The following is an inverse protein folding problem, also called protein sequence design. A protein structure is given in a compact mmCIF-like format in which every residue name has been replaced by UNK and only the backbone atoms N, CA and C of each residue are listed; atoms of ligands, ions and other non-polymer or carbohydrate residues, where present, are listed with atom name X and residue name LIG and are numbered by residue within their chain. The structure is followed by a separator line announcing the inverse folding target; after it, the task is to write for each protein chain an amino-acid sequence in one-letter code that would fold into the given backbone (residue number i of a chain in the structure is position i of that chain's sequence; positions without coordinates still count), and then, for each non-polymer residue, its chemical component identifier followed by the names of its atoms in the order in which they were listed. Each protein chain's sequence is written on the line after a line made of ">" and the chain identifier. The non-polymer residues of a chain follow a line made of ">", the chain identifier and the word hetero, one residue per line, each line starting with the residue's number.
data_IF_732960690625
#
_entry.id   IF_732960690625
#
_cell.length_a   1.000
_cell.length_b   1.000
_cell.length_c   1.000
_cell.angle_alpha   90.00
_cell.angle_beta   90.00
_cell.angle_gamma   90.00
#
_symmetry.space_group_name_H-M   'P 1'
#
loop_
_entity.id
_entity.type
_entity.pdbx_description
1 polymer ?
#
# COMPACT_ATOMS: atom_id res chain seq x y z
N UNK A 1 -13.13 -21.09 19.57
CA UNK A 1 -13.63 -20.37 18.59
C UNK A 1 -12.41 -18.99 18.16
N UNK A 2 -11.27 -19.84 17.78
CA UNK A 2 -9.94 -19.18 17.42
C UNK A 2 -9.82 -18.95 15.30
N UNK A 3 -10.94 -19.16 14.69
CA UNK A 3 -10.96 -18.86 13.49
C UNK A 3 -11.32 -17.62 12.73
N UNK A 4 -11.55 -16.73 14.05
CA UNK A 4 -12.07 -15.33 13.17
C UNK A 4 -10.93 -14.28 13.25
N UNK A 5 -9.71 -15.03 13.72
CA UNK A 5 -8.40 -13.78 13.77
C UNK A 5 -7.39 -14.14 12.84
N UNK A 6 -7.32 -15.11 12.04
CA UNK A 6 -6.63 -15.97 11.04
C UNK A 6 -6.72 -15.41 9.85
N UNK A 7 -8.05 -15.03 9.52
CA UNK A 7 -8.31 -14.91 8.44
C UNK A 7 -8.55 -13.68 8.07
N UNK A 8 -8.08 -12.77 8.98
CA UNK A 8 -8.37 -11.25 8.75
C UNK A 8 -7.20 -10.15 8.14
N UNK A 9 -5.59 -11.24 8.72
CA UNK A 9 -4.38 -10.62 8.12
C UNK A 9 -3.91 -11.25 6.94
N UNK A 10 -5.04 -12.81 6.57
CA UNK A 10 -4.90 -13.28 5.21
C UNK A 10 -4.89 -12.60 3.80
N UNK A 11 -5.78 -11.16 4.05
CA UNK A 11 -5.93 -10.53 3.29
C UNK A 11 -4.81 -9.97 2.69
N UNK A 12 -4.66 -9.15 3.76
CA UNK A 12 -3.44 -8.31 3.73
C UNK A 12 -2.07 -8.71 3.28
N UNK A 13 -2.01 -10.28 3.65
CA UNK A 13 -0.76 -10.94 3.55
C UNK A 13 -0.51 -11.48 2.25
N UNK A 14 -2.18 -12.06 1.63
CA UNK A 14 -2.21 -11.98 0.64
C UNK A 14 -1.88 -11.36 -0.75
N UNK A 15 -2.31 -9.97 -0.06
CA UNK A 15 -1.90 -8.45 -1.22
C UNK A 15 -0.25 -7.90 -1.00
N UNK A 16 0.67 -7.94 -0.42
CA UNK A 16 1.45 -8.40 -0.11
C UNK A 16 2.30 -8.98 -0.62
N UNK A 17 1.95 -10.04 -0.86
CA UNK A 17 3.00 -11.14 -1.38
C UNK A 17 3.03 -11.21 -2.90
N UNK A 18 1.38 -10.26 -3.58
CA UNK A 18 0.74 -10.09 -5.19
C UNK A 18 1.85 -8.74 -5.34
N UNK A 19 2.02 -7.94 -4.24
CA UNK A 19 2.14 -6.68 -4.60
C UNK A 19 4.25 -6.61 -4.61
N UNK A 20 4.38 -7.63 -3.88
CA UNK A 20 5.68 -7.84 -3.93
C UNK A 20 6.69 -8.48 -5.43
N UNK A 21 5.32 -9.18 -5.91
CA UNK A 21 5.50 -9.72 -7.20
C UNK A 21 5.61 -8.91 -8.28
N UNK A 22 5.17 -7.28 -8.39
CA UNK A 22 4.89 -6.32 -8.93
C UNK A 22 3.62 -5.95 -9.61
N UNK A 23 2.27 -6.65 -8.67
CA UNK A 23 1.06 -6.24 -9.17
C UNK A 23 0.25 -5.40 -8.45
N UNK A 24 0.28 -4.30 -9.55
CA UNK A 24 -0.31 -2.54 -9.46
C UNK A 24 -1.49 -2.96 -8.60
N UNK A 25 -2.62 -3.56 -8.97
CA UNK A 25 -4.04 -4.25 -8.92
C UNK A 25 -3.52 -4.29 -6.96
N UNK A 26 -3.27 -5.13 -6.49
CA UNK A 26 -2.45 -5.41 -4.96
C UNK A 26 -2.14 -4.93 -4.75
N UNK A 27 -0.78 -3.44 -5.00
CA UNK A 27 -0.91 -2.32 -4.07
C UNK A 27 -2.00 -1.01 -4.37
N UNK A 28 -2.74 -1.28 -5.20
CA UNK A 28 -3.79 -0.06 -5.52
C UNK A 28 -4.90 -0.64 -3.62
N UNK A 29 -5.15 -2.05 -3.87
CA UNK A 29 -5.78 -2.21 -2.44
C UNK A 29 -5.48 -2.20 -1.18
N UNK A 30 -4.43 -2.30 -1.45
CA UNK A 30 -3.19 -1.91 -0.23
C UNK A 30 -3.64 -0.50 0.26
N UNK A 31 -3.56 0.35 -0.84
CA UNK A 31 -3.39 1.56 -0.20
C UNK A 31 -4.66 1.89 0.05
N UNK A 32 -5.87 1.28 -0.33
CA UNK A 32 -7.66 1.10 -0.05
C UNK A 32 -7.75 0.52 1.49
N UNK A 33 -6.93 -0.44 2.10
CA UNK A 33 -7.19 -0.30 3.04
C UNK A 33 -6.78 0.15 4.13
N UNK A 34 -5.73 0.41 4.07
CA UNK A 34 -5.20 1.67 4.68
C UNK A 34 -5.45 3.08 4.95
N UNK A 35 -6.27 3.48 3.96
CA UNK A 35 -6.72 4.84 3.89
C UNK A 35 -8.09 4.90 4.59
N UNK A 36 -8.80 3.57 4.44
CA UNK A 36 -9.67 3.78 5.12
C UNK A 36 -10.21 2.88 6.51
N UNK A 37 -8.87 2.64 6.64
CA UNK A 37 -8.84 1.45 8.04
C UNK A 37 -9.54 0.02 8.05
N UNK A 38 -9.79 -0.23 7.12
CA UNK A 38 -10.62 -1.38 6.85
C UNK A 38 -9.63 -2.62 7.18
N UNK A 39 -10.10 -4.57 6.83
CA UNK A 39 -9.73 -5.39 6.91
C UNK A 39 -8.70 -5.58 8.77
N UNK A 40 -9.36 -4.84 9.53
CA UNK A 40 -8.37 -4.89 10.79
C UNK A 40 -7.19 -3.53 10.84
N UNK A 41 -7.02 -3.10 10.02
CA UNK A 41 -6.11 -2.24 9.91
C UNK A 41 -6.23 -0.82 10.56
N UNK A 42 -5.43 0.06 11.11
CA UNK A 42 -5.84 1.48 11.56
C UNK A 42 -6.08 1.85 10.35
N UNK A 43 -6.00 2.84 10.20
CA UNK A 43 -6.30 3.85 9.04
C UNK A 43 -4.46 4.61 9.09
N UNK A 44 -3.88 4.40 8.39
CA UNK A 44 -2.70 5.16 8.08
C UNK A 44 -2.30 5.64 6.37
N UNK A 45 -3.00 7.21 6.83
CA UNK A 45 -2.56 7.83 5.22
C UNK A 45 -0.91 7.46 4.60
N UNK A 46 0.25 7.06 5.34
CA UNK A 46 1.62 7.01 5.00
C UNK A 46 2.03 6.04 4.49
N UNK A 47 1.11 4.66 5.09
CA UNK A 47 1.09 3.38 4.22
C UNK A 47 0.16 3.83 3.26
N UNK A 48 -1.38 4.51 3.05
CA UNK A 48 -1.84 4.23 1.89
C UNK A 48 -0.69 5.14 0.47
N UNK A 49 -0.62 6.32 1.17
CA UNK A 49 0.11 7.01 0.37
C UNK A 49 1.67 6.02 -0.76
N UNK A 50 2.20 5.32 0.31
CA UNK A 50 3.38 4.54 -0.55
C UNK A 50 2.31 3.66 -1.38
N UNK A 51 1.71 2.24 -0.81
CA UNK A 51 0.53 1.54 -1.91
C UNK A 51 -0.31 2.19 -3.09
N UNK A 52 -0.36 3.67 -2.76
CA UNK A 52 -1.09 4.06 -4.06
C UNK A 52 0.17 4.71 -5.26
N UNK A 53 1.18 5.26 -4.93
CA UNK A 53 2.06 5.43 -5.12
C UNK A 53 3.45 4.23 -5.92
N UNK A 54 3.18 3.60 -5.51
CA UNK A 54 3.36 2.21 -6.17
C UNK A 54 2.74 1.17 -7.29
N UNK A 55 1.47 1.42 -7.18
CA UNK A 55 0.37 0.79 -7.87
C UNK A 55 0.33 2.36 -9.09
N UNK A 56 0.52 3.76 -8.96
CA UNK A 56 0.71 4.51 -9.86
C UNK A 56 1.87 4.26 -10.58
N UNK A 57 3.14 3.76 -10.34
CA UNK A 57 4.22 3.45 -10.90
C UNK A 57 4.13 2.31 -11.84
N UNK A 58 3.21 1.18 -11.05
CA UNK A 58 2.63 0.42 -12.42
C UNK A 58 1.37 0.61 -13.93
N UNK A 59 0.97 2.21 -13.63
CA UNK A 59 -0.14 2.67 -14.51
C UNK A 59 -1.35 2.61 -13.76
N UNK A 60 -1.59 1.68 -12.42
CA UNK A 60 -3.01 2.34 -12.32
C UNK A 60 -3.59 4.13 -11.63
N UNK A 61 -4.57 4.45 -13.01
CA UNK A 61 -4.93 5.79 -12.82
C UNK A 61 -5.66 6.04 -11.23
N UNK A 62 -6.74 5.62 -11.15
CA UNK A 62 -7.11 5.36 -9.94
C UNK A 62 -6.21 5.57 -8.83
N UNK A 63 -5.00 4.97 -8.53
CA UNK A 63 -4.36 5.31 -7.33
C UNK A 63 -3.46 6.36 -7.70
N UNK A 64 -2.83 7.00 -9.29
CA UNK A 64 -2.95 8.21 -9.18
C UNK A 64 -3.82 9.44 -8.06
N UNK A 65 -5.01 9.49 -8.94
CA UNK A 65 -6.32 10.38 -7.81
C UNK A 65 -6.37 9.78 -6.77
N UNK A 66 -6.21 8.58 -6.30
CA UNK A 66 -6.58 8.30 -4.66
C UNK A 66 -5.12 8.98 -3.87
N UNK A 67 -4.10 9.04 -4.75
CA UNK A 67 -2.60 9.34 -3.94
C UNK A 67 -2.74 10.83 -3.92
N UNK A 68 -3.35 11.48 -4.44
CA UNK A 68 -3.04 13.11 -4.53
C UNK A 68 -4.79 13.44 -3.75
N UNK A 69 -5.35 12.62 -3.83
CA UNK A 69 -6.65 12.78 -2.60
C UNK A 69 -6.18 12.83 -1.17
N UNK A 70 -5.71 11.80 -0.73
CA UNK A 70 -5.04 11.80 0.30
C UNK A 70 -3.88 12.61 0.94
N UNK A 71 -3.08 13.10 0.14
CA UNK A 71 -1.78 13.85 0.33
C UNK A 71 -2.28 14.89 0.52
N UNK A 72 -3.83 15.56 0.44
CA UNK A 72 -4.63 17.11 0.73
C UNK A 72 -4.72 17.10 2.36
N UNK A 73 -4.69 15.91 2.85
CA UNK A 73 -4.63 15.68 4.24
C UNK A 73 -3.45 15.26 5.21
N UNK A 74 -2.29 15.07 4.46
CA UNK A 74 -0.74 14.89 5.01
C UNK A 74 0.34 16.04 5.02
N UNK A 75 0.91 15.63 5.59
CA UNK A 75 2.24 16.81 5.96
C UNK A 75 3.32 16.65 5.09
N UNK A 76 3.72 17.47 4.59
CA UNK A 76 5.17 17.35 3.48
C UNK A 76 5.91 16.31 4.12
N UNK A 77 6.16 16.58 5.04
CA UNK A 77 7.05 15.17 5.81
C UNK A 77 6.67 13.92 5.93
N UNK A 78 5.06 13.51 5.91
CA UNK A 78 4.64 12.26 6.02
C UNK A 78 4.79 11.89 4.66
N UNK A 79 4.91 12.58 3.79
CA UNK A 79 4.44 12.42 1.96
C UNK A 79 5.98 12.03 1.54
N UNK A 80 7.18 12.90 2.50
CA UNK A 80 8.23 12.39 2.08
C UNK A 80 8.76 10.93 2.77
N UNK A 81 8.01 10.41 4.48
CA UNK A 81 8.24 9.28 4.85
C UNK A 81 7.86 8.03 3.27
N UNK A 82 6.06 8.73 2.96
CA UNK A 82 5.97 7.43 2.37
C UNK A 82 6.41 6.95 1.03
N UNK A 83 7.13 8.63 0.40
CA UNK A 83 7.46 8.33 -1.37
C UNK A 83 9.28 7.07 -0.78
N UNK A 84 9.32 7.53 0.30
CA UNK A 84 10.71 7.31 0.53
C UNK A 84 10.68 5.26 1.05
N UNK A 85 9.34 4.99 1.45
CA UNK A 85 9.29 3.70 2.03
C UNK A 85 8.62 3.24 0.37
N UNK A 86 8.07 3.52 0.06
CA UNK A 86 7.57 3.37 -1.68
C UNK A 86 9.00 2.32 -2.45
N UNK A 87 10.32 3.60 -2.44
CA UNK A 87 11.42 3.60 -3.13
C UNK A 87 12.18 2.15 -2.10
N UNK A 88 12.06 2.34 -1.20
CA UNK A 88 12.92 1.44 -0.25
C UNK A 88 12.37 -0.10 -0.72
N UNK A 89 10.78 0.04 -0.35
CA UNK A 89 9.87 -1.08 -1.04
C UNK A 89 10.64 -1.78 -2.51
N UNK A 90 10.45 -0.57 -3.26
CA UNK A 90 10.95 -1.28 -4.81
C UNK A 90 12.11 -1.97 -4.61
N UNK A 91 13.34 -1.02 -4.12
CA UNK A 91 14.72 -2.04 -4.03
C UNK A 91 14.92 -3.09 -3.49
N UNK A 92 13.83 -3.03 -2.22
CA UNK A 92 13.82 -4.75 -1.57
C UNK A 92 12.94 -5.69 -2.65
N UNK A 93 11.94 -5.63 -2.99
CA UNK A 93 11.54 -6.64 -4.28
C UNK A 93 12.36 -6.96 -5.27
N UNK A 94 12.32 -5.69 -6.11
CA UNK A 94 13.75 -5.82 -7.19
C UNK A 94 14.60 -6.71 -7.22
N UNK A 95 15.32 -6.41 -5.52
CA UNK A 95 16.59 -7.23 -5.04
C UNK A 95 16.31 -8.78 -5.07
N UNK A 96 15.52 -9.28 -4.75
CA UNK A 96 14.69 -10.52 -3.79
C UNK A 96 14.35 -11.45 -5.50
N UNK A 97 14.21 -10.56 -6.60
CA UNK A 97 13.56 -11.27 -7.94
C UNK A 97 14.67 -11.35 -8.91
N UNK A 98 15.93 -11.13 -8.46
CA UNK A 98 17.72 -11.39 -8.87
C UNK A 98 18.26 -12.40 -8.19
#
# INVERSE_FOLDING_TARGET
>A
MAGRLKTKNFLIERRLADAARGDGRACYELGMVYSTGTAGVVLDLIEAHKWFNLAAVSGNHAAQECRAQIAEDMSPRDIAVAQRAARDWMQLTQRRAA
#
